data_IF_042864069083
#
_entry.id   IF_042864069083
#
_cell.length_a   1.000
_cell.length_b   1.000
_cell.length_c   1.000
_cell.angle_alpha   90.00
_cell.angle_beta   90.00
_cell.angle_gamma   90.00
#
_symmetry.space_group_name_H-M   'P 1'
#
loop_
_entity.id
_entity.type
_entity.pdbx_description
1 polymer ?
#
# COMPACT_ATOMS: atom_id res chain seq x y z
N UNK A 1 -35.92 42.12 -28.28
CA UNK A 1 -36.89 41.43 -28.45
C UNK A 1 -36.91 40.50 -29.12
N UNK A 2 -37.51 39.50 -28.71
CA UNK A 2 -38.32 38.25 -29.76
C UNK A 2 -37.51 37.73 -31.21
N UNK A 3 -37.77 36.52 -30.71
CA UNK A 3 -38.56 34.90 -30.24
C UNK A 3 -37.92 33.63 -31.14
N UNK A 4 -37.15 32.95 -30.90
CA UNK A 4 -38.16 31.65 -30.57
C UNK A 4 -38.65 31.36 -31.26
N UNK A 5 -38.23 30.14 -32.14
CA UNK A 5 -39.12 29.03 -32.44
C UNK A 5 -38.80 27.51 -33.30
N UNK A 6 -38.29 26.98 -32.43
CA UNK A 6 -38.54 25.56 -32.98
C UNK A 6 -39.46 24.82 -33.91
N UNK A 7 -39.16 23.84 -35.19
CA UNK A 7 -40.56 22.89 -35.52
C UNK A 7 -40.48 21.62 -35.64
N UNK A 8 -41.01 20.82 -34.54
CA UNK A 8 -41.11 19.50 -34.83
C UNK A 8 -40.99 18.74 -36.25
N UNK A 9 -40.82 17.66 -36.62
CA UNK A 9 -42.13 16.39 -36.62
C UNK A 9 -41.44 15.10 -37.38
N UNK A 10 -41.59 14.11 -36.51
CA UNK A 10 -41.80 12.77 -37.57
C UNK A 10 -40.77 12.22 -38.34
N UNK A 11 -40.82 11.05 -38.48
CA UNK A 11 -40.70 9.91 -39.51
C UNK A 11 -39.73 8.78 -38.79
N UNK A 12 -41.42 7.65 -39.00
CA UNK A 12 -40.85 6.39 -38.06
C UNK A 12 -40.39 5.65 -39.22
N UNK A 13 -39.83 4.38 -38.52
CA UNK A 13 -39.43 2.83 -39.45
C UNK A 13 -38.94 2.66 -38.83
N UNK A 14 -39.00 1.51 -37.58
CA UNK A 14 -40.16 0.33 -37.96
C UNK A 14 -39.23 -1.15 -37.69
N UNK A 15 -38.74 -1.75 -37.14
CA UNK A 15 -38.55 -3.25 -37.03
C UNK A 15 -38.47 -4.16 -35.97
N UNK A 16 -39.49 -4.63 -35.57
CA UNK A 16 -39.83 -5.72 -34.36
C UNK A 16 -39.48 -6.48 -34.72
N UNK A 17 -38.43 -7.22 -33.85
CA UNK A 17 -38.56 -8.77 -33.52
C UNK A 17 -38.34 -8.94 -32.14
N UNK A 18 -39.47 -10.07 -32.14
CA UNK A 18 -39.66 -10.31 -30.46
C UNK A 18 -39.29 -11.68 -30.34
N UNK A 19 -38.36 -11.50 -28.69
CA UNK A 19 -37.66 -12.68 -28.48
C UNK A 19 -37.76 -12.44 -27.12
N UNK A 20 -38.97 -13.46 -26.46
CA UNK A 20 -39.41 -13.18 -25.20
C UNK A 20 -39.10 -14.55 -24.25
N UNK A 21 -38.92 -14.34 -22.98
CA UNK A 21 -39.04 -14.76 -21.47
C UNK A 21 -37.56 -15.86 -21.26
N UNK A 22 -36.95 -15.43 -20.08
CA UNK A 22 -36.79 -16.02 -18.96
C UNK A 22 -36.38 -15.11 -18.11
N UNK A 23 -36.67 -14.32 -17.34
CA UNK A 23 -36.33 -13.30 -16.03
C UNK A 23 -36.40 -15.06 -14.93
N UNK A 24 -35.24 -15.10 -14.45
CA UNK A 24 -35.00 -15.76 -12.99
C UNK A 24 -34.34 -14.51 -11.91
N UNK A 25 -35.44 -14.00 -10.80
CA UNK A 25 -34.52 -13.20 -9.72
C UNK A 25 -33.75 -14.11 -9.14
N UNK A 26 -32.47 -13.84 -8.49
CA UNK A 26 -31.88 -13.90 -7.76
C UNK A 26 -32.15 -13.64 -6.23
N UNK A 27 -32.72 -14.58 -5.26
CA UNK A 27 -33.10 -13.92 -4.02
C UNK A 27 -31.91 -13.43 -3.44
N UNK A 28 -32.47 -12.21 -3.04
CA UNK A 28 -31.22 -11.03 -2.33
C UNK A 28 -31.35 -12.15 -0.41
N UNK A 29 -30.76 -12.66 0.68
CA UNK A 29 -31.50 -13.20 1.43
C UNK A 29 -30.58 -11.85 2.56
N UNK A 30 -31.41 -10.81 2.68
CA UNK A 30 -31.28 -10.15 4.11
C UNK A 30 -31.30 -10.77 5.11
N UNK A 31 -30.48 -11.20 5.97
CA UNK A 31 -30.32 -11.65 7.38
C UNK A 31 -30.34 -10.37 8.15
N UNK A 32 -31.45 -10.73 9.61
CA UNK A 32 -31.14 -9.32 10.03
C UNK A 32 -30.43 -9.51 11.54
N UNK A 33 -30.40 -8.11 12.07
CA UNK A 33 -29.99 -7.24 13.24
C UNK A 33 -29.83 -8.50 13.93
N UNK A 34 -28.58 -8.92 14.94
CA UNK A 34 -28.00 -9.23 16.19
C UNK A 34 -27.78 -7.84 16.97
N UNK A 35 -28.69 -7.24 18.13
CA UNK A 35 -28.37 -6.29 19.03
C UNK A 35 -27.02 -5.97 19.67
N UNK A 36 -27.01 -5.05 20.53
CA UNK A 36 -25.40 -5.39 21.92
C UNK A 36 -25.94 -5.42 22.79
N UNK A 37 -25.25 -6.56 23.42
CA UNK A 37 -25.16 -6.03 25.41
C UNK A 37 -23.81 -5.64 25.75
N UNK A 38 -24.15 -4.62 26.99
CA UNK A 38 -22.84 -4.29 27.69
C UNK A 38 -22.67 -4.89 29.17
N UNK A 39 -21.15 -5.09 28.87
CA UNK A 39 -20.90 -5.06 30.54
C UNK A 39 -19.64 -4.16 30.83
N UNK A 40 -20.03 -3.37 31.63
CA UNK A 40 -19.44 -2.83 32.80
C UNK A 40 -18.30 -2.65 33.13
N UNK A 41 -18.08 -1.36 32.85
CA UNK A 41 -17.23 -0.61 33.52
C UNK A 41 -16.54 -1.28 35.24
N UNK A 42 -15.38 -1.01 34.92
CA UNK A 42 -14.85 -1.34 36.53
C UNK A 42 -13.55 -0.37 36.49
N UNK A 43 -14.37 1.21 36.94
CA UNK A 43 -12.80 1.82 37.60
C UNK A 43 -11.76 0.79 38.49
N UNK A 44 -10.57 0.93 38.24
CA UNK A 44 -9.87 1.81 39.12
C UNK A 44 -8.84 2.63 39.19
N UNK A 45 -8.47 3.82 39.79
CA UNK A 45 -7.44 4.43 39.68
C UNK A 45 -7.04 4.34 40.80
N UNK A 46 -5.63 4.53 40.68
CA UNK A 46 -4.52 4.70 41.51
C UNK A 46 -3.05 5.04 41.21
N UNK A 47 -2.63 5.85 40.79
CA UNK A 47 -1.41 6.55 41.53
C UNK A 47 -1.27 7.01 42.61
N UNK A 48 0.49 7.75 43.27
CA UNK A 48 1.13 6.93 42.98
C UNK A 48 1.87 6.64 44.85
N UNK A 49 2.49 6.17 45.47
CA UNK A 49 3.03 6.53 46.91
C UNK A 49 4.67 6.05 47.06
N UNK A 50 5.74 6.70 47.14
CA UNK A 50 7.02 6.55 47.91
C UNK A 50 6.66 5.88 49.47
N UNK A 51 7.58 5.14 49.55
CA UNK A 51 7.76 5.05 50.91
C UNK A 51 9.49 3.85 50.65
N UNK A 52 10.27 3.73 50.49
CA UNK A 52 11.30 4.04 50.97
C UNK A 52 11.42 2.85 52.23
N UNK A 53 12.74 2.51 52.59
CA UNK A 53 13.90 2.01 53.45
C UNK A 53 13.24 1.52 54.51
N UNK A 54 13.87 -0.48 54.57
CA UNK A 54 14.36 -1.22 55.66
C UNK A 54 14.50 -2.36 55.14
N UNK A 55 15.51 -3.07 55.08
CA UNK A 55 17.20 -3.53 55.74
C UNK A 55 17.72 -4.32 55.28
N UNK A 56 19.69 -3.99 55.46
CA UNK A 56 20.57 -4.54 55.07
C UNK A 56 20.37 -6.37 55.67
N UNK A 57 21.03 -6.74 54.53
CA UNK A 57 22.24 -7.43 54.61
C UNK A 57 22.45 -8.40 53.61
N UNK A 58 23.78 -8.82 52.87
CA UNK A 58 25.11 -9.20 53.09
C UNK A 58 25.24 -10.60 52.45
N UNK A 59 26.00 -10.40 51.40
CA UNK A 59 26.38 -11.45 50.94
C UNK A 59 26.97 -12.28 49.29
N UNK A 60 27.84 -11.47 48.68
CA UNK A 60 28.42 -11.65 47.19
C UNK A 60 29.30 -12.05 47.95
N UNK A 61 29.82 -13.65 48.17
CA UNK A 61 30.91 -14.46 48.03
C UNK A 61 31.26 -14.74 46.32
N UNK A 62 32.52 -14.27 46.11
CA UNK A 62 32.93 -14.25 44.76
C UNK A 62 33.38 -16.07 44.99
N UNK A 63 32.77 -17.14 44.31
CA UNK A 63 33.16 -17.98 44.36
C UNK A 63 33.64 -18.31 42.64
N UNK A 64 34.52 -18.38 42.11
CA UNK A 64 35.07 -18.77 40.39
C UNK A 64 34.38 -20.42 40.52
N UNK A 65 33.84 -21.35 39.47
CA UNK A 65 33.63 -22.46 38.87
C UNK A 65 33.62 -22.60 37.35
N UNK A 66 35.02 -22.86 37.30
CA UNK A 66 35.83 -23.85 36.74
C UNK A 66 34.34 -24.38 35.18
N UNK A 67 34.67 -24.27 34.22
CA UNK A 67 33.95 -24.89 33.29
C UNK A 67 33.22 -26.34 33.37
N UNK A 68 32.18 -26.58 32.99
CA UNK A 68 31.22 -27.54 32.59
C UNK A 68 30.51 -27.38 31.22
N UNK A 69 31.08 -27.32 29.86
CA UNK A 69 29.45 -27.54 28.90
C UNK A 69 28.53 -27.83 29.53
N UNK A 70 27.56 -27.45 29.82
CA UNK A 70 25.95 -27.78 29.75
C UNK A 70 25.68 -27.95 27.95
N UNK A 71 26.15 -28.91 27.81
CA UNK A 71 25.65 -29.37 26.03
C UNK A 71 24.28 -28.99 26.74
N UNK A 72 22.92 -28.09 26.01
CA UNK A 72 21.76 -28.27 25.28
C UNK A 72 21.47 -29.49 24.77
N UNK A 73 21.18 -30.45 25.74
CA UNK A 73 20.36 -31.37 25.97
C UNK A 73 18.89 -31.18 24.78
N UNK A 74 18.67 -31.07 23.78
CA UNK A 74 17.49 -30.95 22.84
C UNK A 74 16.48 -31.64 23.64
N UNK A 75 15.76 -31.32 24.05
CA UNK A 75 14.45 -32.29 24.63
C UNK A 75 13.60 -33.01 23.50
N UNK A 76 13.59 -34.48 23.39
CA UNK A 76 12.90 -35.34 22.62
C UNK A 76 11.84 -34.53 21.69
N UNK A 77 11.70 -34.47 20.72
CA UNK A 77 9.45 -33.70 20.06
C UNK A 77 9.05 -34.92 20.73
N UNK A 78 8.06 -33.47 21.28
CA UNK A 78 6.76 -33.92 21.31
C UNK A 78 5.79 -33.09 20.06
N UNK A 79 4.89 -33.25 19.97
CA UNK A 79 4.31 -32.58 18.96
C UNK A 79 3.75 -31.02 18.57
N UNK A 80 4.36 -30.44 19.82
CA UNK A 80 4.31 -29.11 20.18
C UNK A 80 5.39 -28.45 18.90
N UNK A 81 6.56 -29.58 18.45
CA UNK A 81 7.58 -28.56 17.81
C UNK A 81 7.06 -28.86 16.55
N UNK A 82 5.94 -29.76 15.32
CA UNK A 82 5.46 -29.33 14.58
C UNK A 82 4.56 -28.04 14.07
N UNK A 83 3.66 -27.92 14.84
CA UNK A 83 3.61 -26.89 14.66
C UNK A 83 3.81 -24.72 14.87
N UNK A 84 5.23 -25.02 15.93
CA UNK A 84 6.07 -23.97 16.14
C UNK A 84 6.85 -24.18 14.75
N UNK A 85 7.46 -25.17 13.88
CA UNK A 85 8.36 -25.24 12.86
C UNK A 85 7.03 -24.62 11.58
N UNK A 86 6.34 -24.87 11.61
CA UNK A 86 5.35 -24.57 10.48
C UNK A 86 5.35 -22.74 10.56
N UNK A 87 4.75 -22.50 11.45
CA UNK A 87 5.06 -21.01 12.17
C UNK A 87 6.30 -20.36 11.11
N UNK A 88 7.52 -20.94 12.09
CA UNK A 88 8.00 -20.55 11.88
C UNK A 88 8.83 -20.38 10.26
N UNK A 89 8.34 -21.32 9.43
CA UNK A 89 8.01 -21.30 8.03
C UNK A 89 6.90 -20.35 7.25
N UNK A 90 5.92 -20.03 7.88
CA UNK A 90 5.32 -19.10 7.15
C UNK A 90 5.67 -17.21 7.76
N UNK A 91 6.50 -17.54 8.84
CA UNK A 91 6.83 -16.18 8.99
C UNK A 91 8.25 -16.34 8.22
N UNK A 92 8.74 -16.92 7.54
CA UNK A 92 9.88 -16.74 6.62
C UNK A 92 9.01 -16.65 5.61
N UNK A 93 7.86 -16.78 4.90
CA UNK A 93 7.18 -16.28 3.87
C UNK A 93 6.82 -15.05 3.92
N UNK A 94 6.63 -14.77 5.16
CA UNK A 94 5.93 -13.43 5.20
C UNK A 94 7.24 -12.37 5.31
N UNK A 95 8.24 -12.36 5.83
CA UNK A 95 9.22 -12.01 6.17
C UNK A 95 9.99 -12.00 4.38
N UNK A 96 10.01 -12.69 3.52
CA UNK A 96 10.21 -12.67 1.78
C UNK A 96 9.34 -11.57 1.33
N UNK A 97 8.01 -11.47 1.42
CA UNK A 97 7.11 -10.90 0.87
C UNK A 97 7.55 -9.60 1.78
N UNK A 98 7.59 -9.00 2.85
CA UNK A 98 7.69 -7.68 3.33
C UNK A 98 9.55 -7.27 2.38
N UNK A 99 10.07 -8.09 2.39
CA UNK A 99 11.51 -7.43 1.51
C UNK A 99 11.37 -7.48 0.73
N UNK A 100 10.55 -8.18 -0.03
CA UNK A 100 10.54 -7.85 -1.65
C UNK A 100 9.44 -6.62 -1.87
N UNK A 101 8.31 -6.37 -0.68
CA UNK A 101 7.69 -5.15 -1.16
C UNK A 101 8.72 -3.50 -1.10
N UNK A 102 10.00 -3.59 -0.77
CA UNK A 102 11.05 -2.15 -1.01
C UNK A 102 11.11 -2.56 -2.87
N UNK A 103 10.91 -3.47 -3.10
CA UNK A 103 11.58 -3.39 -4.79
C UNK A 103 10.58 -2.93 -5.51
N UNK A 104 9.24 -3.08 -5.62
CA UNK A 104 8.15 -2.92 -6.31
C UNK A 104 8.22 -1.33 -6.56
N UNK A 105 7.85 -1.31 -7.49
CA UNK A 105 7.66 0.50 -8.37
C UNK A 105 6.38 1.24 -7.76
N UNK A 106 7.11 2.55 -7.12
CA UNK A 106 6.09 3.66 -6.48
C UNK A 106 5.35 3.37 -6.83
N UNK A 107 5.14 3.65 -8.12
CA UNK A 107 4.16 4.53 -9.50
C UNK A 107 2.80 3.48 -9.18
N UNK A 108 2.78 2.46 -8.89
CA UNK A 108 1.85 1.44 -8.57
C UNK A 108 1.08 1.36 -6.88
N UNK A 109 1.87 1.68 -6.15
CA UNK A 109 1.15 2.06 -4.89
C UNK A 109 0.90 3.12 -4.17
N UNK A 110 1.01 4.21 -5.07
CA UNK A 110 0.17 5.30 -4.72
C UNK A 110 -0.08 5.38 -3.54
N UNK A 111 0.07 5.62 -2.09
CA UNK A 111 0.10 5.87 -1.03
C UNK A 111 -1.58 5.00 -0.20
N UNK A 112 -1.38 3.73 -0.98
CA UNK A 112 -2.43 3.03 -0.76
C UNK A 112 -2.00 2.14 0.92
N UNK A 113 -3.10 2.03 1.51
CA UNK A 113 -2.72 1.63 2.75
C UNK A 113 -3.89 0.53 3.01
N UNK A 114 -3.68 -0.81 3.15
CA UNK A 114 -4.29 -2.02 2.90
C UNK A 114 -3.32 -3.01 4.05
N UNK A 115 -4.71 -4.48 3.83
CA UNK A 115 -4.06 -5.78 4.45
C UNK A 115 -4.48 -6.62 3.18
N UNK A 116 -3.52 -7.10 2.03
CA UNK A 116 -3.87 -8.11 1.36
C UNK A 116 -3.66 -9.47 1.96
N UNK A 117 -4.26 -10.28 1.89
CA UNK A 117 -4.12 -11.71 2.45
C UNK A 117 -4.22 -12.41 1.06
N UNK A 118 -3.03 -13.30 0.95
CA UNK A 118 -2.48 -14.13 -0.22
C UNK A 118 -2.87 -15.88 0.23
N UNK A 119 -4.04 -16.39 -0.54
CA UNK A 119 -4.03 -17.67 -0.61
C UNK A 119 -3.37 -18.98 -1.02
N UNK A 120 -1.58 -18.74 -0.77
CA UNK A 120 -0.65 -19.39 -1.51
C UNK A 120 -1.21 -21.06 -2.01
N UNK A 121 -1.60 -22.08 -3.01
CA UNK A 121 -1.07 -22.89 -3.32
C UNK A 121 0.26 -23.47 -3.80
N UNK A 122 0.56 -24.35 -3.04
CA UNK A 122 2.76 -24.20 -3.52
C UNK A 122 3.44 -26.01 -2.87
N UNK A 123 4.31 -25.66 -4.27
CA UNK A 123 4.81 -27.59 -4.30
C UNK A 123 5.81 -27.33 -3.19
N UNK A 124 6.31 -28.92 -2.75
CA UNK A 124 7.46 -28.80 -2.15
C UNK A 124 8.96 -28.20 -2.22
N UNK A 125 8.99 -27.29 -3.63
CA UNK A 125 10.04 -26.94 -4.31
C UNK A 125 9.87 -25.33 -3.81
N UNK A 126 9.15 -24.74 -3.16
CA UNK A 126 8.71 -23.24 -2.89
C UNK A 126 7.69 -22.68 -3.85
N UNK A 127 7.35 -23.56 -4.96
CA UNK A 127 6.56 -22.36 -6.36
C UNK A 127 5.18 -22.63 -6.19
N UNK A 128 4.76 -21.46 -6.50
CA UNK A 128 3.22 -20.79 -6.62
C UNK A 128 2.62 -21.89 -7.63
N UNK A 129 1.64 -22.54 -7.11
CA UNK A 129 0.58 -23.58 -8.02
C UNK A 129 -0.13 -22.72 -8.50
N UNK A 130 -0.46 -22.71 -9.59
CA UNK A 130 -2.14 -21.96 -10.60
C UNK A 130 -3.34 -22.14 -9.23
N UNK A 131 -4.27 -21.25 -9.52
CA UNK A 131 -5.42 -21.24 -8.34
C UNK A 131 -4.77 -20.56 -6.92
N UNK A 132 -4.01 -19.67 -6.92
CA UNK A 132 -3.61 -18.92 -5.71
C UNK A 132 -4.84 -17.75 -5.63
N UNK A 133 -5.23 -17.49 -4.65
CA UNK A 133 -6.38 -16.17 -4.20
C UNK A 133 -5.77 -14.93 -3.47
N UNK A 134 -5.55 -13.80 -4.11
CA UNK A 134 -5.75 -12.78 -3.61
C UNK A 134 -6.81 -12.05 -3.21
N UNK A 135 -7.23 -11.98 -1.55
CA UNK A 135 -8.75 -11.19 -1.01
C UNK A 135 -8.04 -10.10 -0.44
N UNK A 136 -8.40 -8.96 -1.25
CA UNK A 136 -8.13 -7.31 -0.90
C UNK A 136 -9.83 -6.77 -1.29
N UNK A 137 -9.50 -5.43 -0.37
CA UNK A 137 -11.14 -4.84 -0.74
C UNK A 137 -10.52 -3.79 -2.21
N UNK A 138 -9.24 -3.35 -2.11
CA UNK A 138 -8.96 -2.69 -2.82
C UNK A 138 -8.30 -3.42 -4.44
N UNK A 139 -8.63 -2.89 -5.37
CA UNK A 139 -8.24 -3.99 -6.93
C UNK A 139 -6.81 -3.16 -7.54
N UNK A 140 -6.37 -1.99 -6.99
CA UNK A 140 -5.22 -1.50 -7.42
C UNK A 140 -4.35 -2.51 -6.62
N UNK A 141 -4.44 -2.79 -4.94
CA UNK A 141 -3.59 -3.38 -4.39
C UNK A 141 -3.43 -4.80 -4.81
N UNK A 142 -4.33 -5.13 -5.06
CA UNK A 142 -4.60 -6.74 -5.71
C UNK A 142 -3.61 -6.42 -6.99
N UNK A 143 -3.70 -5.99 -7.94
CA UNK A 143 -2.38 -5.87 -8.79
C UNK A 143 -1.15 -5.66 -8.51
N UNK A 144 -0.76 -4.66 -7.47
CA UNK A 144 0.22 -4.72 -7.06
C UNK A 144 1.06 -5.75 -6.36
N UNK A 145 0.22 -6.61 -5.35
CA UNK A 145 0.01 -7.78 -4.58
C UNK A 145 0.55 -8.92 -5.81
N UNK A 146 -0.14 -9.04 -6.74
CA UNK A 146 0.20 -10.00 -7.86
C UNK A 146 1.69 -9.76 -8.71
N UNK A 147 2.10 -8.42 -8.31
CA UNK A 147 3.25 -8.43 -8.67
C UNK A 147 4.77 -8.62 -7.88
N UNK A 148 3.98 -8.43 -6.31
CA UNK A 148 4.77 -9.01 -5.77
C UNK A 148 4.80 -10.12 -5.55
N UNK A 149 3.95 -10.76 -5.93
CA UNK A 149 4.13 -12.58 -5.61
C UNK A 149 4.77 -13.39 -6.69
N UNK A 150 5.07 -12.44 -7.72
CA UNK A 150 5.90 -13.05 -9.04
C UNK A 150 6.98 -12.87 -8.84
N UNK A 151 7.67 -11.13 -8.26
CA UNK A 151 9.26 -11.29 -8.04
C UNK A 151 9.30 -11.81 -6.86
N UNK A 152 8.59 -12.20 -5.65
CA UNK A 152 9.14 -13.05 -4.36
C UNK A 152 9.21 -14.75 -4.42
N UNK A 153 9.19 -15.33 -5.39
CA UNK A 153 9.10 -16.49 -5.96
C UNK A 153 10.91 -16.83 -6.28
N UNK A 154 11.32 -17.77 -6.02
CA UNK A 154 10.63 -19.25 -4.99
C UNK A 154 10.88 -18.67 -3.51
N UNK A 155 9.74 -19.09 -3.10
CA UNK A 155 9.80 -19.43 -1.66
C UNK A 155 10.45 -20.65 -0.58
N UNK A 156 10.89 -20.14 0.42
CA UNK A 156 11.59 -21.54 1.16
C UNK A 156 10.43 -22.36 1.06
N UNK A 157 11.56 -23.85 0.73
CA UNK A 157 10.67 -25.34 0.79
C UNK A 157 10.41 -25.41 2.00
N UNK A 158 9.24 -26.08 2.74
CA UNK A 158 8.39 -26.57 3.91
C UNK A 158 9.58 -26.85 4.34
N UNK A 159 9.88 -26.98 6.11
CA UNK A 159 10.39 -27.95 6.82
C UNK A 159 9.63 -29.57 6.36
N UNK A 160 10.22 -30.77 7.01
CA UNK A 160 10.04 -31.81 6.27
C UNK A 160 9.06 -32.27 7.50
N UNK A 161 7.87 -32.34 6.91
CA UNK A 161 6.74 -31.99 7.42
C UNK A 161 5.74 -33.74 6.47
N UNK A 162 4.93 -34.24 7.42
CA UNK A 162 3.87 -35.06 6.77
C UNK A 162 3.12 -34.13 6.03
N UNK A 163 3.13 -33.42 5.60
CA UNK A 163 2.28 -32.73 4.53
C UNK A 163 1.93 -33.69 3.08
N UNK A 164 0.81 -33.48 2.45
CA UNK A 164 0.99 -34.13 1.57
C UNK A 164 1.39 -34.00 0.71
N UNK A 165 1.71 -34.59 -0.70
CA UNK A 165 2.98 -34.78 -1.29
C UNK A 165 2.79 -34.28 -2.35
N UNK A 166 1.44 -33.30 -3.36
CA UNK A 166 1.57 -32.86 -4.20
C UNK A 166 1.26 -31.33 -3.73
N UNK A 167 0.56 -30.67 -3.02
CA UNK A 167 0.43 -28.93 -2.86
C UNK A 167 -0.63 -28.68 -1.19
N UNK A 168 -0.02 -28.07 -0.50
CA UNK A 168 -0.33 -27.23 0.20
C UNK A 168 -0.76 -25.86 -0.04
N UNK A 169 -1.86 -25.45 1.15
CA UNK A 169 -2.50 -24.13 1.00
C UNK A 169 -1.93 -23.04 2.78
N UNK A 170 -1.50 -21.92 2.36
CA UNK A 170 -0.92 -21.22 3.31
C UNK A 170 -1.39 -20.07 3.42
N UNK A 171 -2.04 -18.98 4.46
CA UNK A 171 -2.36 -17.75 4.21
C UNK A 171 -1.91 -16.96 4.73
N UNK A 172 -1.31 -15.97 4.31
CA UNK A 172 -0.12 -15.32 4.32
C UNK A 172 -0.89 -13.54 4.48
N UNK A 173 -0.86 -12.65 5.87
CA UNK A 173 -1.61 -11.35 5.60
C UNK A 173 -0.14 -10.48 5.41
N UNK A 174 -0.06 -9.36 4.52
CA UNK A 174 0.76 -8.86 4.45
C UNK A 174 -0.03 -7.34 4.18
N UNK A 175 0.62 -6.46 5.08
CA UNK A 175 0.49 -4.66 5.04
C UNK A 175 1.18 -3.74 4.37
N UNK A 176 0.16 -3.16 3.55
CA UNK A 176 0.81 -2.24 2.38
C UNK A 176 0.79 -1.08 4.05
N UNK A 177 2.00 -0.34 3.92
CA UNK A 177 1.88 0.87 4.44
C UNK A 177 2.38 1.79 3.43
N UNK A 178 1.19 2.81 3.23
CA UNK A 178 2.05 4.37 2.34
C UNK A 178 3.78 4.00 2.30
N UNK A 179 3.65 3.75 0.76
CA UNK A 179 4.91 4.05 -0.13
C UNK A 179 5.06 5.22 -1.32
N UNK A 180 5.88 6.22 -0.09
CA UNK A 180 5.78 7.59 -1.35
C UNK A 180 5.93 7.54 -3.07
N UNK A 181 4.86 8.05 -3.46
CA UNK A 181 4.32 7.92 -4.85
C UNK A 181 5.39 7.96 -5.94
N UNK A 182 6.81 9.13 -4.80
CA UNK A 182 7.84 9.54 -5.77
C UNK A 182 8.89 8.27 -6.01
N UNK A 183 8.77 8.04 -7.90
CA UNK A 183 10.11 7.22 -8.43
C UNK A 183 10.88 8.30 -9.04
N UNK A 184 11.62 7.79 -8.68
CA UNK A 184 12.96 8.64 -9.31
C UNK A 184 12.60 9.68 -10.63
N UNK A 185 12.15 8.98 -11.44
CA UNK A 185 11.25 10.03 -12.55
C UNK A 185 10.74 11.45 -12.23
N UNK A 186 9.77 10.97 -11.57
CA UNK A 186 8.87 11.90 -11.02
C UNK A 186 9.78 12.96 -9.88
N UNK A 187 10.29 12.44 -9.15
CA UNK A 187 11.00 13.68 -8.41
C UNK A 187 11.93 14.43 -9.43
N UNK A 188 13.07 13.82 -10.27
CA UNK A 188 13.21 14.38 -11.73
C UNK A 188 13.37 15.52 -11.80
N UNK A 189 11.67 15.21 -12.64
CA UNK A 189 10.88 16.37 -13.28
C UNK A 189 10.26 17.58 -12.50
N UNK A 190 9.96 17.16 -11.53
CA UNK A 190 9.52 17.68 -10.40
C UNK A 190 10.49 19.21 -10.20
N UNK A 191 11.93 18.24 -9.43
CA UNK A 191 13.24 19.10 -9.34
C UNK A 191 13.48 20.15 -10.85
N UNK A 192 13.46 19.63 -12.27
CA UNK A 192 13.44 20.52 -13.09
C UNK A 192 12.38 21.50 -12.96
N UNK A 193 11.02 20.95 -12.62
CA UNK A 193 10.32 22.36 -12.62
C UNK A 193 10.50 23.34 -12.07
N UNK A 194 10.44 23.14 -10.84
CA UNK A 194 11.54 24.00 -9.56
C UNK A 194 12.57 25.00 -10.05
N UNK A 195 13.44 24.04 -11.06
CA UNK A 195 14.48 25.12 -11.18
C UNK A 195 14.00 26.00 -12.37
N UNK A 196 13.20 25.92 -13.17
CA UNK A 196 12.22 26.44 -14.12
C UNK A 196 11.59 27.80 -13.33
N UNK A 197 10.95 27.31 -12.50
CA UNK A 197 10.25 28.19 -11.78
C UNK A 197 11.11 29.36 -11.34
N UNK A 198 11.93 28.95 -10.70
CA UNK A 198 13.11 29.88 -10.19
C UNK A 198 14.08 30.52 -11.13
N UNK A 199 14.36 30.01 -12.24
CA UNK A 199 14.89 30.97 -12.96
C UNK A 199 13.84 32.14 -13.73
N UNK A 200 12.80 31.71 -14.00
CA UNK A 200 11.46 32.45 -14.27
C UNK A 200 11.53 33.75 -13.23
N UNK A 201 11.54 33.74 -11.99
CA UNK A 201 11.54 34.88 -11.00
C UNK A 201 13.01 35.19 -10.91
N UNK A 202 14.05 35.03 -11.24
CA UNK A 202 15.29 35.97 -11.01
C UNK A 202 15.14 36.40 -12.37
N UNK A 203 14.84 35.72 -13.84
CA UNK A 203 14.28 36.95 -15.11
C UNK A 203 13.29 38.25 -14.63
N UNK A 204 12.64 37.73 -14.01
CA UNK A 204 11.02 38.67 -13.75
C UNK A 204 12.19 39.84 -13.17
N UNK A 205 12.88 39.35 -11.50
CA UNK A 205 13.60 40.14 -11.37
C UNK A 205 14.91 41.43 -11.59
N UNK A 206 15.14 40.67 -12.93
CA UNK A 206 16.05 41.79 -13.99
C UNK A 206 15.68 42.36 -14.54
N UNK A 207 14.51 41.87 -15.30
CA UNK A 207 13.56 42.85 -15.64
C UNK A 207 13.40 44.06 -15.24
N UNK A 208 12.32 43.69 -13.69
CA UNK A 208 11.83 44.91 -12.96
C UNK A 208 12.76 45.81 -12.60
N UNK A 209 14.24 45.03 -12.66
CA UNK A 209 15.18 46.05 -12.27
C UNK A 209 15.49 47.01 -13.62
N UNK A 210 15.42 46.93 -14.63
CA UNK A 210 15.99 47.59 -15.32
C UNK A 210 14.80 48.12 -16.44
N UNK A 211 13.71 47.93 -16.35
CA UNK A 211 12.43 48.59 -16.47
C UNK A 211 12.18 49.99 -15.35
N UNK A 212 12.54 49.58 -14.19
CA UNK A 212 12.68 50.79 -13.09
C UNK A 212 13.94 51.84 -13.29
N UNK A 213 14.97 51.68 -13.97
CA UNK A 213 16.00 52.18 -14.69
C UNK A 213 15.65 52.70 -16.23
N UNK A 214 15.05 52.50 -16.42
CA UNK A 214 14.15 52.96 -17.89
C UNK A 214 13.07 53.92 -17.43
N UNK A 215 12.52 53.75 -16.00
CA UNK A 215 10.72 54.55 -15.92
C UNK A 215 10.10 53.86 -16.68
N UNK A 216 9.98 52.48 -16.98
CA UNK A 216 9.17 51.61 -18.04
C UNK A 216 8.24 50.54 -16.53
N UNK A 217 7.07 50.31 -17.54
CA UNK A 217 6.21 49.83 -16.02
C UNK A 217 6.80 47.92 -15.96
N UNK A 218 6.78 47.21 -15.00
CA UNK A 218 7.23 46.01 -14.79
C UNK A 218 6.33 45.08 -15.24
N UNK A 219 7.56 44.15 -16.15
CA UNK A 219 6.67 43.01 -16.93
C UNK A 219 5.88 42.14 -16.28
N UNK A 220 5.01 41.51 -16.40
CA UNK A 220 3.75 40.13 -15.58
C UNK A 220 4.73 38.84 -16.25
N UNK A 221 5.62 39.00 -17.14
CA UNK A 221 5.99 37.58 -17.49
C UNK A 221 7.42 37.49 -18.26
N UNK A 222 8.22 36.32 -18.11
CA UNK A 222 9.82 36.63 -18.30
C UNK A 222 9.87 36.67 -19.69
N UNK A 223 10.69 37.31 -20.26
CA UNK A 223 11.08 37.37 -21.85
C UNK A 223 11.64 36.14 -22.01
N UNK A 224 12.40 35.47 -21.31
CA UNK A 224 13.59 34.19 -21.98
C UNK A 224 13.49 33.07 -20.88
N UNK A 225 12.77 32.00 -21.62
CA UNK A 225 13.04 31.10 -20.79
C UNK A 225 14.34 30.20 -20.78
N UNK A 226 14.36 29.07 -19.94
CA UNK A 226 15.37 28.18 -20.31
C UNK A 226 15.03 27.11 -21.28
N UNK A 227 15.72 26.16 -21.82
CA UNK A 227 15.16 25.45 -22.53
C UNK A 227 14.49 24.53 -21.83
N UNK A 228 12.99 23.66 -22.48
CA UNK A 228 12.44 22.68 -21.97
C UNK A 228 11.80 22.74 -20.53
N UNK A 229 11.85 24.14 -20.20
CA UNK A 229 11.16 24.16 -19.02
C UNK A 229 9.58 24.79 -19.49
N UNK A 230 9.49 25.56 -20.87
CA UNK A 230 7.85 25.38 -21.45
C UNK A 230 7.22 24.00 -21.08
N UNK A 231 7.51 22.86 -21.97
CA UNK A 231 7.54 21.42 -21.78
C UNK A 231 6.96 21.40 -21.14
N UNK A 232 7.89 21.20 -19.72
CA UNK A 232 7.63 20.89 -17.92
C UNK A 232 6.18 21.82 -17.60
N UNK A 233 5.96 22.68 -17.84
CA UNK A 233 5.11 23.12 -17.46
C UNK A 233 3.45 23.25 -17.85
N UNK A 234 3.62 22.46 -19.43
CA UNK A 234 2.25 22.60 -20.08
C UNK A 234 2.10 20.94 -19.77
N UNK A 235 3.23 20.02 -19.35
CA UNK A 235 2.82 18.87 -18.25
C UNK A 235 2.05 18.96 -16.82
N UNK A 236 2.93 19.81 -16.91
CA UNK A 236 2.06 20.05 -15.38
C UNK A 236 0.67 20.97 -15.35
N UNK A 237 0.99 21.44 -16.18
CA UNK A 237 -0.99 22.01 -16.47
C UNK A 237 -1.74 20.71 -16.78
N UNK A 238 -1.42 20.30 -17.53
CA UNK A 238 -1.99 18.58 -18.24
C UNK A 238 -2.42 17.91 -17.20
N UNK A 239 -1.20 17.63 -16.36
CA UNK A 239 -2.06 16.43 -14.57
C UNK A 239 -2.83 17.65 -13.34
N UNK A 240 -2.78 19.01 -13.43
CA UNK A 240 -3.74 19.40 -12.58
C UNK A 240 -5.36 19.44 -13.80
N UNK A 241 -5.37 19.77 -15.15
CA UNK A 241 -6.55 19.39 -15.75
C UNK A 241 -6.94 18.17 -15.12
N UNK A 242 -6.37 16.90 -15.53
CA UNK A 242 -6.86 15.36 -15.23
C UNK A 242 -7.23 15.59 -13.86
N UNK A 243 -6.42 15.95 -13.09
CA UNK A 243 -6.65 15.77 -11.62
C UNK A 243 -7.99 16.30 -10.85
N UNK A 244 -8.00 17.71 -11.35
CA UNK A 244 -9.50 18.50 -11.34
C UNK A 244 -10.56 17.79 -12.10
N UNK A 245 -10.53 17.42 -13.09
CA UNK A 245 -11.58 16.26 -13.93
C UNK A 245 -11.70 15.23 -13.12
N UNK A 246 -11.02 14.27 -12.81
CA UNK A 246 -10.98 13.68 -12.48
C UNK A 246 -11.58 13.44 -10.42
N UNK A 247 -11.55 14.31 -10.02
CA UNK A 247 -11.99 14.98 -8.46
C UNK A 247 -14.35 15.63 -8.79
N UNK A 248 -14.88 15.82 -10.03
CA UNK A 248 -16.01 15.65 -10.13
C UNK A 248 -16.82 14.76 -10.60
#
# INVERSE_FOLDING_TARGET
MLSGSRACFCGSSGLSVSGVRNAAPIPIYFCGRATPRPFRALCSSAKPGLEMLKSLSICVAVAGLVCTGAQSTIALDGPANRFSALQDWQSQISSDLEHNKRYLPATRTRGKIGIVRFELTMNRAGWVLPGTRIVTVDPDLGRVALLLLQQAQPFPAPPHFNLPDASFRVVVPVRFNDVPAQGPAEELESRKLLECYEADRQELEYQTRKAALRGLAPPQAPSRMPDGCAEAKRHESERQQTTANATE
#
